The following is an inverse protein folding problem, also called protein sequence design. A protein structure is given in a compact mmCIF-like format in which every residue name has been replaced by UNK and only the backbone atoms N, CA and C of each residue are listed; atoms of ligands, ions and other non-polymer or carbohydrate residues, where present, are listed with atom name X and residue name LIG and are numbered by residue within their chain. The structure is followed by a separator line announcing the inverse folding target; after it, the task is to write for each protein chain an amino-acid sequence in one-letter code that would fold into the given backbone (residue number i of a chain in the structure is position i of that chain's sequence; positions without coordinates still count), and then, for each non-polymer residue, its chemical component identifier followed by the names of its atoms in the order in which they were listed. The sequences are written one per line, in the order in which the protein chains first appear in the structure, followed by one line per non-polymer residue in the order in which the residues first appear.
data_IF_331309541760
#
_entry.id   IF_331309541760
#
_cell.length_a   1.000
_cell.length_b   1.000
_cell.length_c   1.000
_cell.angle_alpha   90.00
_cell.angle_beta   90.00
_cell.angle_gamma   90.00
#
_symmetry.space_group_name_H-M   'P 1'
#
loop_
_entity.id
_entity.type
_entity.pdbx_description
1 polymer ?
#
# COMPACT_ATOMS: atom_id res chain seq x y z
N UNK A 1 -12.32 -2.69 9.56
CA UNK A 1 -12.10 -1.52 10.33
C UNK A 1 -12.14 -1.07 11.43
N UNK A 2 -13.53 -2.08 12.34
CA UNK A 2 -14.16 -2.19 13.83
C UNK A 2 -13.02 -2.22 14.86
N UNK A 3 -11.64 -3.17 14.60
CA UNK A 3 -10.58 -3.53 15.31
C UNK A 3 -9.89 -2.73 15.82
N UNK A 4 -9.45 -1.56 14.83
CA UNK A 4 -8.58 -0.47 15.17
C UNK A 4 -9.36 0.38 15.93
N UNK A 5 -10.19 0.83 15.41
CA UNK A 5 -11.29 1.69 16.61
C UNK A 5 -11.74 1.51 17.59
N UNK A 6 -11.75 0.29 18.26
CA UNK A 6 -11.62 -0.66 19.39
C UNK A 6 -10.61 -0.44 20.33
N UNK A 7 -9.62 -0.76 19.34
CA UNK A 7 -8.05 -0.40 20.24
C UNK A 7 -7.77 0.90 21.07
N UNK A 8 -8.07 1.71 19.66
CA UNK A 8 -8.00 3.13 19.77
C UNK A 8 -9.23 3.63 20.80
N UNK A 9 -10.19 3.46 21.31
CA UNK A 9 -11.21 3.48 21.94
C UNK A 9 -10.53 2.97 23.44
N UNK A 10 -10.08 1.57 23.44
CA UNK A 10 -9.83 1.12 24.76
C UNK A 10 -8.55 1.87 25.39
N UNK A 11 -7.35 2.30 24.33
CA UNK A 11 -6.47 3.06 25.03
C UNK A 11 -6.67 4.09 25.31
N UNK A 12 -8.00 5.35 24.64
CA UNK A 12 -8.26 6.55 25.03
C UNK A 12 -8.98 6.24 26.65
N UNK A 13 -9.67 5.33 26.73
CA UNK A 13 -10.34 4.72 28.11
C UNK A 13 -9.30 4.58 29.17
N UNK A 14 -8.02 3.75 28.93
CA UNK A 14 -6.91 3.53 29.37
C UNK A 14 -6.46 4.79 30.18
N UNK A 15 -5.96 5.90 29.02
CA UNK A 15 -5.65 7.21 29.18
C UNK A 15 -6.97 7.95 30.58
N UNK A 16 -8.21 7.65 30.55
CA UNK A 16 -8.94 8.34 31.21
C UNK A 16 -9.25 7.82 32.61
N UNK A 17 -8.48 6.51 33.01
CA UNK A 17 -7.91 6.48 34.22
C UNK A 17 -7.10 6.45 35.19
N UNK A 18 -5.90 6.75 34.35
CA UNK A 18 -4.61 7.12 34.89
C UNK A 18 -4.76 9.20 34.86
N UNK A 19 -5.18 9.48 33.97
CA UNK A 19 -4.94 11.37 33.89
C UNK A 19 -6.42 11.77 34.04
N UNK A 20 -6.01 12.91 34.68
CA UNK A 20 -7.20 14.31 34.64
C UNK A 20 -8.22 14.27 33.47
N UNK A 21 -9.30 14.02 33.27
CA UNK A 21 -10.14 14.07 31.69
C UNK A 21 -9.62 15.49 30.95
N UNK A 22 -9.64 16.00 31.26
CA UNK A 22 -8.97 17.72 30.51
C UNK A 22 -7.87 17.17 29.79
N UNK A 23 -7.26 16.68 30.56
CA UNK A 23 -5.66 16.32 29.24
C UNK A 23 -5.82 14.91 28.87
N UNK A 24 -6.94 13.84 29.55
CA UNK A 24 -7.08 12.92 28.22
C UNK A 24 -7.69 13.01 27.09
N UNK A 25 -8.67 13.94 26.95
CA UNK A 25 -9.75 14.47 25.81
C UNK A 25 -8.59 15.53 24.99
N UNK A 26 -7.96 16.27 25.56
CA UNK A 26 -6.70 16.97 24.93
C UNK A 26 -6.08 16.60 23.68
N UNK A 27 -5.33 15.07 24.18
CA UNK A 27 -4.58 14.81 23.24
C UNK A 27 -4.79 14.23 22.11
N UNK A 28 -6.28 13.57 21.86
CA UNK A 28 -6.77 13.68 20.41
C UNK A 28 -7.39 14.56 20.02
N UNK A 29 -8.07 15.59 20.39
CA UNK A 29 -8.31 16.93 20.22
C UNK A 29 -7.38 17.89 19.04
N UNK A 30 -6.39 17.62 19.98
CA UNK A 30 -5.13 18.34 19.79
C UNK A 30 -4.53 17.29 17.71
N UNK A 31 -4.56 16.25 18.01
CA UNK A 31 -3.90 15.70 17.07
C UNK A 31 -5.52 16.09 15.56
N UNK A 32 -6.03 15.70 16.28
CA UNK A 32 -7.14 16.00 15.33
C UNK A 32 -7.41 17.49 14.48
N UNK A 33 -7.04 18.66 15.26
CA UNK A 33 -7.01 19.63 14.91
C UNK A 33 -5.97 20.19 13.70
N UNK A 34 -4.48 19.45 15.01
CA UNK A 34 -3.77 19.56 14.04
C UNK A 34 -3.35 18.83 12.38
N UNK A 35 -4.24 17.64 12.16
CA UNK A 35 -4.43 16.84 11.26
C UNK A 35 -5.08 17.90 10.02
N UNK A 36 -6.61 18.36 10.48
CA UNK A 36 -7.49 19.39 10.42
C UNK A 36 -7.04 20.70 9.30
N UNK A 37 -6.24 21.21 10.10
CA UNK A 37 -5.19 22.38 9.92
C UNK A 37 -4.06 22.27 8.98
N UNK A 38 -3.53 21.05 8.87
CA UNK A 38 -2.23 20.97 7.77
C UNK A 38 -3.53 20.23 6.31
N UNK A 39 -4.86 19.83 6.62
CA UNK A 39 -5.88 19.48 5.39
C UNK A 39 -6.00 20.69 4.68
N UNK A 40 -6.30 21.96 5.16
CA UNK A 40 -6.77 23.14 5.33
C UNK A 40 -5.39 23.57 4.30
N UNK A 41 -4.16 24.04 5.03
CA UNK A 41 -3.48 24.22 4.18
C UNK A 41 -3.17 23.95 2.82
N UNK A 42 -2.83 22.61 2.65
CA UNK A 42 -3.03 21.70 1.82
C UNK A 42 -3.75 22.10 0.38
N UNK A 43 -4.94 22.28 0.93
CA UNK A 43 -6.40 22.49 0.26
C UNK A 43 -6.60 24.21 -0.43
N UNK A 44 -5.71 24.95 0.23
CA UNK A 44 -6.02 26.09 -0.05
C UNK A 44 -4.32 26.25 -0.64
N UNK A 45 -3.68 25.45 -0.94
CA UNK A 45 -2.13 25.83 -1.99
C UNK A 45 -0.92 25.85 -0.85
N UNK A 46 -1.12 26.58 0.55
CA UNK A 46 0.05 27.08 0.94
C UNK A 46 0.99 26.09 1.26
N UNK A 47 0.30 24.59 1.90
CA UNK A 47 1.23 23.40 1.83
C UNK A 47 1.03 22.74 0.39
N UNK A 48 2.28 21.65 0.20
CA UNK A 48 2.56 20.79 -1.21
C UNK A 48 1.92 19.77 -0.75
N UNK A 49 1.06 19.24 -1.78
CA UNK A 49 0.34 18.33 -1.46
C UNK A 49 1.18 17.13 -1.40
N UNK A 50 1.58 16.10 -0.63
CA UNK A 50 2.55 15.57 -0.51
C UNK A 50 2.10 13.99 -1.71
N UNK A 51 0.97 13.83 -1.87
CA UNK A 51 -0.12 12.69 -2.55
C UNK A 51 -0.24 13.35 -4.09
N UNK A 52 0.61 14.78 -4.66
CA UNK A 52 0.47 15.16 -6.02
C UNK A 52 1.63 15.33 -5.93
N UNK A 53 2.78 14.81 -5.18
CA UNK A 53 4.33 14.90 -5.71
C UNK A 53 4.60 13.97 -6.86
N UNK A 54 5.19 14.57 -7.83
CA UNK A 54 5.67 13.98 -9.13
C UNK A 54 4.55 13.33 -9.89
N UNK A 55 3.03 13.80 -9.31
CA UNK A 55 2.04 13.34 -10.34
C UNK A 55 1.94 14.45 -11.87
N UNK A 56 2.01 13.78 -12.91
CA UNK A 56 2.13 14.33 -14.29
C UNK A 56 0.54 14.83 -14.84
N UNK A 57 -0.06 15.59 -14.50
CA UNK A 57 -1.14 16.27 -15.08
C UNK A 57 -1.22 15.93 -16.55
N UNK A 58 -2.70 16.03 -16.85
CA UNK A 58 -3.03 15.40 -18.26
C UNK A 58 -2.87 14.04 -18.50
N UNK A 59 -2.75 13.55 -20.05
CA UNK A 59 -2.40 12.22 -20.56
C UNK A 59 -1.40 11.67 -20.63
N UNK A 60 -0.45 11.42 -20.11
CA UNK A 60 0.30 10.76 -20.20
C UNK A 60 0.55 9.00 -20.79
N UNK A 61 1.10 8.36 -21.44
CA UNK A 61 1.98 7.45 -21.99
C UNK A 61 3.23 7.00 -21.77
N UNK A 62 3.37 5.74 -21.53
CA UNK A 62 4.71 5.44 -20.92
C UNK A 62 5.07 4.50 -21.77
N UNK A 63 6.14 4.47 -22.57
CA UNK A 63 6.84 3.75 -23.21
C UNK A 63 8.14 3.02 -22.74
N UNK A 64 8.08 2.08 -22.95
CA UNK A 64 9.36 0.77 -22.97
C UNK A 64 10.82 1.31 -23.67
N UNK A 65 11.42 1.45 -23.16
CA UNK A 65 12.64 1.41 -23.91
C UNK A 65 13.19 0.31 -24.56
N UNK A 66 14.04 0.46 -25.82
CA UNK A 66 13.99 -0.53 -26.48
C UNK A 66 15.51 -1.23 -25.60
N UNK A 67 16.44 -2.70 -25.94
CA UNK A 67 17.84 -2.91 -25.54
C UNK A 67 18.96 -1.82 -25.89
N UNK A 68 18.65 -1.04 -27.00
CA UNK A 68 19.90 -0.30 -27.51
C UNK A 68 19.14 1.25 -26.82
N UNK A 69 18.39 1.48 -26.09
CA UNK A 69 17.76 2.69 -25.41
C UNK A 69 16.95 3.21 -26.45
N UNK A 70 16.67 3.05 -27.60
CA UNK A 70 15.75 3.72 -28.72
C UNK A 70 14.78 3.49 -27.77
N UNK A 71 13.30 4.70 -28.39
CA UNK A 71 11.85 4.39 -28.44
C UNK A 71 11.38 4.24 -29.68
N UNK A 72 10.53 3.30 -30.01
CA UNK A 72 10.04 2.95 -31.21
C UNK A 72 8.76 4.17 -31.23
N UNK A 73 8.00 4.11 -31.64
CA UNK A 73 6.46 5.06 -32.48
C UNK A 73 5.30 4.02 -32.56
N UNK A 74 5.73 2.61 -32.15
CA UNK A 74 5.05 1.53 -33.00
C UNK A 74 4.36 1.39 -31.41
N UNK A 75 3.16 1.07 -31.51
CA UNK A 75 2.24 0.80 -30.16
C UNK A 75 2.45 -0.89 -30.27
N UNK A 76 2.66 -1.34 -29.08
CA UNK A 76 3.19 -2.94 -28.70
C UNK A 76 3.67 -3.70 -29.41
N UNK A 77 5.13 -3.22 -29.48
CA UNK A 77 6.03 -3.96 -30.29
C UNK A 77 7.03 -4.69 -29.41
N UNK A 78 6.44 -5.09 -28.11
CA UNK A 78 6.68 -6.33 -27.46
C UNK A 78 5.85 -6.87 -26.88
N UNK A 79 5.58 -8.34 -26.89
CA UNK A 79 4.41 -8.78 -25.81
C UNK A 79 5.53 -9.06 -24.38
N UNK A 80 4.56 -8.95 -23.15
CA UNK A 80 4.45 -8.41 -22.22
C UNK A 80 3.31 -9.55 -21.42
N UNK A 81 3.74 -10.22 -20.48
CA UNK A 81 3.21 -11.33 -19.76
C UNK A 81 2.63 -10.59 -18.33
N UNK A 82 1.51 -10.35 -18.19
CA UNK A 82 0.98 -9.90 -16.48
C UNK A 82 0.95 -11.35 -15.73
N UNK A 83 1.18 -11.47 -14.45
CA UNK A 83 0.95 -12.33 -13.70
C UNK A 83 0.53 -12.21 -12.24
N UNK A 84 -0.52 -12.31 -12.68
CA UNK A 84 -1.71 -12.45 -11.39
C UNK A 84 -1.29 -13.83 -10.22
N UNK A 85 -0.31 -13.07 -8.97
CA UNK A 85 -0.66 -14.02 -7.61
C UNK A 85 -0.83 -13.64 -6.72
N UNK A 86 -1.92 -14.92 -6.29
CA UNK A 86 -2.45 -14.41 -4.94
C UNK A 86 -2.31 -15.61 -4.01
N UNK A 87 -2.55 -15.10 -2.68
CA UNK A 87 -2.77 -16.06 -1.62
C UNK A 87 -4.19 -15.72 -1.01
N UNK A 88 -4.90 -16.97 -0.52
CA UNK A 88 -6.23 -16.88 0.79
C UNK A 88 -5.90 -17.70 1.54
N UNK A 89 -6.39 -17.37 2.93
CA UNK A 89 -6.54 -17.76 3.72
C UNK A 89 -7.92 -17.47 4.52
N UNK A 90 -8.75 -19.08 4.95
CA UNK A 90 -10.07 -18.79 5.86
C UNK A 90 -10.17 -19.33 6.80
N UNK A 91 -8.65 -18.54 7.31
CA UNK A 91 -8.64 -18.70 9.42
C UNK A 91 -9.03 -17.95 10.01
N UNK A 92 -9.55 -18.44 11.05
CA UNK A 92 -10.08 -17.02 11.45
C UNK A 92 -9.42 -16.04 12.43
N UNK A 93 -7.98 -16.72 12.87
CA UNK A 93 -7.12 -15.19 13.06
C UNK A 93 -6.61 -14.75 11.89
N UNK A 94 -6.65 -14.65 10.58
CA UNK A 94 -7.13 -14.49 9.39
C UNK A 94 -5.39 -14.11 9.51
N UNK A 95 -4.74 -13.03 8.79
CA UNK A 95 -2.98 -12.72 8.47
C UNK A 95 -2.51 -13.22 10.03
N UNK A 96 -2.79 -13.46 11.03
CA UNK A 96 -2.07 -14.33 12.06
C UNK A 96 -2.02 -15.40 11.94
N UNK A 97 -3.13 -16.35 11.63
CA UNK A 97 -2.91 -17.69 11.09
C UNK A 97 -1.64 -18.20 11.44
N UNK A 98 -0.94 -19.62 11.68
CA UNK A 98 -0.29 -20.49 11.09
C UNK A 98 0.07 -20.59 10.04
N UNK A 99 1.60 -20.16 9.48
CA UNK A 99 1.93 -20.68 7.90
C UNK A 99 1.60 -19.51 7.40
N UNK A 100 1.07 -18.26 7.60
CA UNK A 100 0.52 -16.95 7.13
C UNK A 100 1.87 -16.33 6.80
N UNK A 101 2.59 -15.97 7.86
CA UNK A 101 4.11 -15.57 8.16
C UNK A 101 4.94 -16.14 6.99
N UNK A 102 5.09 -17.56 6.78
CA UNK A 102 5.76 -17.92 6.10
C UNK A 102 5.68 -18.03 4.83
N UNK A 103 4.38 -18.01 4.64
CA UNK A 103 3.97 -17.60 3.09
C UNK A 103 4.10 -16.32 2.63
N UNK A 104 4.26 -15.38 3.90
CA UNK A 104 4.64 -13.88 3.44
C UNK A 104 6.32 -13.51 3.19
N UNK A 105 6.98 -14.59 3.81
CA UNK A 105 8.65 -14.45 3.83
C UNK A 105 8.37 -15.42 2.57
N UNK A 106 8.33 -16.45 1.65
CA UNK A 106 8.47 -16.61 0.70
C UNK A 106 8.24 -16.19 -0.59
N UNK A 107 6.62 -15.49 -0.88
CA UNK A 107 6.37 -14.14 -1.50
C UNK A 107 7.56 -13.29 -1.25
N UNK A 108 8.05 -12.81 -0.44
CA UNK A 108 9.25 -11.64 -0.21
C UNK A 108 10.72 -12.15 -1.00
N UNK A 109 11.21 -13.41 -0.49
CA UNK A 109 12.38 -14.01 -0.93
C UNK A 109 12.01 -13.47 -2.30
N UNK A 110 11.11 -14.39 -3.21
CA UNK A 110 10.89 -14.91 -4.65
C UNK A 110 11.07 -12.96 -5.29
N UNK A 111 10.16 -12.44 -4.33
CA UNK A 111 9.96 -10.85 -5.32
C UNK A 111 11.52 -10.52 -5.47
N UNK A 112 12.49 -10.66 -4.12
CA UNK A 112 13.58 -10.06 -3.89
C UNK A 112 14.48 -10.64 -5.08
N UNK A 113 14.82 -12.50 -5.34
CA UNK A 113 15.40 -13.20 -6.20
C UNK A 113 14.95 -12.31 -7.67
N UNK A 114 13.94 -12.11 -8.11
CA UNK A 114 13.55 -11.51 -9.21
C UNK A 114 13.32 -10.41 -9.40
N UNK A 115 14.16 -9.29 -8.67
CA UNK A 115 14.56 -8.05 -8.70
C UNK A 115 15.95 -7.92 -8.93
N UNK A 116 16.64 -9.13 -8.28
CA UNK A 116 18.00 -9.23 -8.27
C UNK A 116 18.64 -9.62 -9.68
N UNK A 117 17.51 -10.77 -10.26
CA UNK A 117 18.02 -10.77 -11.59
C UNK A 117 17.26 -10.60 -12.24
N UNK A 118 16.77 -9.47 -12.83
CA UNK A 118 15.65 -8.67 -13.80
C UNK A 118 15.98 -9.00 -15.25
N UNK A 119 16.98 -9.07 -15.31
CA UNK A 119 17.58 -8.77 -17.28
C UNK A 119 17.44 -10.17 -17.38
N UNK A 120 17.74 -11.37 -16.28
CA UNK A 120 17.38 -12.62 -17.26
C UNK A 120 16.32 -13.17 -16.82
N UNK A 121 15.21 -12.93 -15.92
CA UNK A 121 14.31 -13.13 -15.78
C UNK A 121 13.17 -12.50 -16.37
N UNK A 122 13.37 -10.98 -17.55
CA UNK A 122 12.39 -10.17 -18.24
C UNK A 122 12.07 -9.62 -16.58
N UNK A 123 12.24 -9.21 -15.55
CA UNK A 123 11.13 -8.76 -14.77
C UNK A 123 11.12 -7.10 -14.65
N UNK A 124 9.69 -6.66 -14.71
CA UNK A 124 9.30 -5.00 -14.86
C UNK A 124 9.03 -4.61 -13.63
N UNK A 125 8.89 -5.63 -12.86
CA UNK A 125 8.21 -5.08 -11.42
C UNK A 125 6.49 -6.01 -11.09
N UNK A 126 6.70 -4.93 -10.01
CA UNK A 126 4.99 -5.39 -9.35
C UNK A 126 4.69 -4.31 -8.27
N UNK A 127 3.02 -4.54 -8.54
CA UNK A 127 2.30 -3.84 -7.40
C UNK A 127 2.87 -3.68 -6.18
N UNK A 128 2.47 -2.78 -5.49
CA UNK A 128 2.21 -3.05 -3.70
C UNK A 128 1.42 -4.40 -3.13
N UNK A 129 1.65 -5.03 -2.30
CA UNK A 129 0.57 -5.86 -1.50
C UNK A 129 -0.41 -5.25 -1.15
N UNK A 130 -1.51 -5.66 -2.25
CA UNK A 130 -2.82 -5.48 -2.49
C UNK A 130 -3.84 -6.86 -1.79
N UNK A 131 -4.45 -6.04 -0.62
CA UNK A 131 -5.58 -6.84 0.59
C UNK A 131 -6.93 -6.47 -0.11
N UNK A 132 -8.32 -7.41 0.56
CA UNK A 132 -9.57 -6.95 0.10
C UNK A 132 -9.61 -5.93 0.94
N UNK A 133 -10.75 -5.21 0.56
CA UNK A 133 -10.92 -4.29 1.74
C UNK A 133 -12.73 -4.89 1.49
N UNK A 134 -12.87 -5.73 1.45
CA UNK A 134 -14.51 -6.46 1.14
C UNK A 134 -13.92 -7.63 2.54
N UNK A 135 -15.09 -7.71 3.27
CA UNK A 135 -15.27 -8.75 4.21
C UNK A 135 -15.83 -10.15 3.44
N UNK A 136 -15.94 -10.23 2.57
CA UNK A 136 -16.76 -11.23 1.63
C UNK A 136 -15.66 -11.92 0.93
N UNK A 137 -14.20 -11.47 0.66
CA UNK A 137 -13.01 -11.45 0.36
C UNK A 137 -12.26 -12.55 1.08
N UNK A 138 -12.30 -12.29 2.30
CA UNK A 138 -11.80 -13.18 3.59
C UNK A 138 -10.32 -12.69 3.23
N UNK A 139 -8.96 -13.18 4.39
CA UNK A 139 -7.76 -12.89 4.09
C UNK A 139 -7.30 -12.90 2.85
N UNK A 140 -6.92 -12.56 1.90
CA UNK A 140 -6.41 -12.40 0.58
C UNK A 140 -5.25 -11.21 0.87
N UNK A 141 -3.80 -11.76 -0.13
CA UNK A 141 -3.09 -10.82 -0.92
C UNK A 141 -2.83 -11.11 -2.16
N UNK A 142 -2.57 -10.03 -2.84
CA UNK A 142 -2.50 -10.01 -3.84
C UNK A 142 -1.50 -9.33 -4.73
N UNK A 143 -0.43 -9.79 -6.03
CA UNK A 143 0.24 -9.07 -6.48
C UNK A 143 0.29 -9.25 -8.06
N UNK A 144 0.37 -7.90 -8.90
CA UNK A 144 0.14 -8.17 -9.86
C UNK A 144 1.40 -7.79 -10.52
N UNK A 145 2.06 -8.47 -11.28
CA UNK A 145 3.55 -8.15 -11.73
C UNK A 145 3.40 -8.67 -13.37
N UNK A 146 4.76 -7.82 -13.61
CA UNK A 146 4.56 -7.43 -14.74
C UNK A 146 6.40 -8.05 -15.90
N UNK A 147 6.10 -8.88 -16.37
CA UNK A 147 7.44 -9.55 -17.29
C UNK A 147 7.44 -9.28 -18.99
#
# INVERSE_FOLDING_TARGET
MTTWLLVGACLHASLLIFLPPRVAAAAPVVILLLKYIKFLFIRQGLLRNPAAQDVHYGRWSTHLPQPDGSYTNVPSDREMVIVVLGFRSSHPQGRFAPGCPEVGKVFADMWDDAQAHRDEYGYLGKTASMFPLETDCNNAMIYISYW
#
